data_IF_691722853893
#
_entry.id   IF_691722853893
#
_cell.length_a   1.000
_cell.length_b   1.000
_cell.length_c   1.000
_cell.angle_alpha   90.00
_cell.angle_beta   90.00
_cell.angle_gamma   90.00
#
_symmetry.space_group_name_H-M   'P 1'
#
loop_
_entity.id
_entity.type
_entity.pdbx_description
1 polymer ?
#
# COMPACT_ATOMS: atom_id res chain seq x y z
N UNK A 1 -24.84 -6.59 -34.08
CA UNK A 1 -24.04 -8.21 -33.74
C UNK A 1 -22.96 -8.56 -35.40
N UNK A 2 -23.94 -7.97 -36.21
CA UNK A 2 -23.31 -8.21 -38.04
C UNK A 2 -22.24 -7.48 -38.49
N UNK A 3 -22.41 -6.27 -37.69
CA UNK A 3 -21.33 -5.41 -37.88
C UNK A 3 -19.51 -5.71 -38.18
N UNK A 4 -19.61 -6.97 -37.76
CA UNK A 4 -18.22 -7.32 -37.52
C UNK A 4 -17.95 -8.51 -37.89
N UNK A 5 -18.40 -9.15 -39.20
CA UNK A 5 -18.33 -10.24 -39.89
C UNK A 5 -17.48 -9.85 -41.25
N UNK A 6 -16.53 -9.60 -41.08
CA UNK A 6 -15.42 -9.49 -42.82
C UNK A 6 -14.78 -10.80 -42.79
N UNK A 7 -14.56 -11.02 -43.96
CA UNK A 7 -13.47 -12.21 -44.22
C UNK A 7 -12.24 -11.83 -43.53
N UNK A 8 -11.47 -12.64 -43.23
CA UNK A 8 -9.88 -13.12 -42.61
C UNK A 8 -8.91 -12.57 -44.04
N UNK A 9 -8.23 -11.53 -43.88
CA UNK A 9 -7.07 -11.34 -44.82
C UNK A 9 -6.08 -12.19 -44.66
N UNK A 10 -5.92 -13.29 -44.21
CA UNK A 10 -5.01 -14.09 -44.28
C UNK A 10 -4.25 -14.13 -42.64
N UNK A 11 -3.38 -15.03 -42.40
CA UNK A 11 -3.04 -15.29 -41.22
C UNK A 11 -1.88 -14.10 -40.13
N UNK A 12 -2.34 -12.80 -40.51
CA UNK A 12 -1.82 -11.69 -40.19
C UNK A 12 -2.85 -10.60 -39.62
N UNK A 13 -4.11 -11.10 -40.18
CA UNK A 13 -5.50 -10.03 -39.98
C UNK A 13 -5.76 -9.86 -38.68
N UNK A 14 -5.33 -8.69 -38.02
CA UNK A 14 -5.99 -8.53 -36.83
C UNK A 14 -6.92 -7.24 -36.98
N UNK A 15 -8.28 -7.05 -35.95
CA UNK A 15 -8.81 -5.72 -36.18
C UNK A 15 -9.36 -5.21 -34.66
N UNK A 16 -9.46 -4.09 -34.19
CA UNK A 16 -9.60 -3.92 -32.81
C UNK A 16 -11.25 -3.30 -33.27
N UNK A 17 -12.32 -4.54 -32.71
CA UNK A 17 -13.22 -4.37 -32.48
C UNK A 17 -13.97 -3.04 -31.44
N UNK A 18 -13.43 -2.79 -30.52
CA UNK A 18 -13.96 -1.82 -29.79
C UNK A 18 -12.78 -1.41 -28.89
N UNK A 19 -12.99 -0.01 -28.32
CA UNK A 19 -11.88 0.91 -27.44
C UNK A 19 -11.48 0.23 -26.13
N UNK A 20 -10.11 -0.33 -26.17
CA UNK A 20 -9.54 -0.79 -25.33
C UNK A 20 -8.52 -0.26 -24.55
N UNK A 21 -7.60 -0.56 -23.62
CA UNK A 21 -6.54 0.06 -22.72
C UNK A 21 -5.22 -0.92 -23.40
N UNK A 22 -4.03 -0.08 -23.09
CA UNK A 22 -2.56 -1.12 -23.37
C UNK A 22 -2.16 -1.16 -21.67
N UNK A 23 -2.50 -1.79 -20.87
CA UNK A 23 -2.44 -2.16 -19.97
C UNK A 23 -1.23 -3.12 -19.62
N UNK A 24 -0.92 -4.04 -20.90
CA UNK A 24 -0.09 -5.36 -20.53
C UNK A 24 0.89 -5.03 -19.58
N UNK A 25 1.39 -6.04 -18.95
CA UNK A 25 2.56 -6.06 -18.17
C UNK A 25 3.71 -6.45 -19.33
N UNK A 26 5.24 -6.15 -18.20
CA UNK A 26 6.47 -6.15 -19.47
C UNK A 26 7.23 -7.64 -18.91
N UNK A 27 7.66 -8.24 -19.78
CA UNK A 27 8.89 -9.25 -19.00
C UNK A 27 9.56 -8.91 -18.28
N UNK A 28 10.25 -8.23 -17.83
CA UNK A 28 10.93 -7.61 -17.07
C UNK A 28 9.89 -7.19 -15.78
N UNK A 29 8.90 -7.04 -15.78
CA UNK A 29 7.55 -6.48 -14.46
C UNK A 29 7.59 -8.52 -13.91
N UNK A 30 6.87 -9.15 -14.88
CA UNK A 30 6.72 -10.56 -15.00
C UNK A 30 8.03 -11.63 -13.90
N UNK A 31 9.22 -11.33 -14.86
CA UNK A 31 10.08 -11.74 -13.97
C UNK A 31 10.62 -11.54 -12.94
N UNK A 32 10.36 -10.04 -12.43
CA UNK A 32 10.82 -9.20 -10.78
C UNK A 32 9.27 -10.02 -10.36
N UNK A 33 7.78 -10.00 -10.56
CA UNK A 33 7.28 -10.49 -10.21
C UNK A 33 7.29 -12.39 -9.83
N UNK A 34 7.27 -13.10 -10.25
CA UNK A 34 7.99 -13.98 -10.27
C UNK A 34 9.10 -14.24 -9.11
N UNK A 35 10.18 -13.94 -9.00
CA UNK A 35 11.16 -13.96 -7.81
C UNK A 35 10.68 -13.41 -7.20
N UNK A 36 9.94 -12.17 -6.67
CA UNK A 36 9.20 -11.99 -5.46
C UNK A 36 7.98 -12.91 -4.98
N UNK A 37 7.52 -13.58 -5.79
CA UNK A 37 6.58 -14.15 -5.59
C UNK A 37 6.80 -15.95 -4.64
N UNK A 38 7.97 -16.21 -5.47
CA UNK A 38 8.74 -16.89 -4.93
C UNK A 38 9.22 -16.67 -3.46
N UNK A 39 9.70 -15.84 -3.22
CA UNK A 39 9.83 -15.15 -1.82
C UNK A 39 8.56 -14.73 -1.32
N UNK A 40 7.71 -14.76 -1.29
CA UNK A 40 6.48 -13.90 -0.74
C UNK A 40 6.56 -14.09 0.68
N UNK A 41 6.55 -15.38 0.74
CA UNK A 41 6.46 -16.18 2.44
C UNK A 41 7.61 -15.44 3.47
N UNK A 42 8.65 -15.72 2.99
CA UNK A 42 9.99 -15.08 3.94
C UNK A 42 9.37 -13.67 4.10
N UNK A 43 9.06 -12.92 2.74
CA UNK A 43 8.88 -11.56 3.16
C UNK A 43 7.91 -11.20 4.26
N UNK A 44 6.66 -12.22 4.27
CA UNK A 44 5.55 -12.03 5.21
C UNK A 44 5.68 -12.36 6.47
N UNK A 45 6.48 -13.55 6.73
CA UNK A 45 7.24 -14.09 8.06
C UNK A 45 8.10 -12.64 8.18
N UNK A 46 9.11 -12.28 7.80
CA UNK A 46 10.06 -11.23 8.42
C UNK A 46 9.08 -9.85 9.04
N UNK A 47 8.31 -9.59 8.34
CA UNK A 47 7.55 -8.67 8.63
C UNK A 47 6.72 -8.88 9.86
N UNK A 48 5.92 -10.10 10.08
CA UNK A 48 5.61 -10.21 11.18
C UNK A 48 6.39 -10.31 12.36
N UNK A 49 7.51 -10.65 11.92
CA UNK A 49 8.37 -10.61 13.41
C UNK A 49 8.89 -9.32 13.92
N UNK A 50 8.96 -8.51 12.95
CA UNK A 50 8.95 -6.94 13.09
C UNK A 50 7.67 -6.48 13.79
N UNK A 51 6.66 -6.57 13.19
CA UNK A 51 5.32 -6.29 14.10
C UNK A 51 5.21 -6.63 15.36
N UNK A 52 5.11 -7.64 15.80
CA UNK A 52 5.31 -8.45 16.84
C UNK A 52 6.46 -7.24 18.02
N UNK A 53 7.72 -6.80 17.60
CA UNK A 53 8.41 -6.31 18.01
C UNK A 53 8.00 -4.74 18.54
N UNK A 54 7.15 -4.66 17.29
CA UNK A 54 6.79 -3.37 17.79
C UNK A 54 5.48 -2.90 18.47
N UNK A 55 4.73 -4.33 18.48
CA UNK A 55 3.54 -4.65 19.69
C UNK A 55 4.23 -4.51 20.76
N UNK A 56 5.28 -5.34 21.51
CA UNK A 56 6.11 -5.42 22.30
C UNK A 56 6.08 -4.28 22.97
N UNK A 57 7.10 -3.23 22.21
CA UNK A 57 7.64 -2.06 22.17
C UNK A 57 6.91 -1.12 22.63
N UNK A 58 5.66 -0.88 21.79
CA UNK A 58 4.78 0.22 21.91
C UNK A 58 3.81 0.28 23.18
N UNK A 59 3.72 -1.51 23.46
CA UNK A 59 2.68 -1.79 24.46
C UNK A 59 1.81 -0.65 25.71
N UNK A 60 3.20 0.19 26.17
CA UNK A 60 2.54 0.70 27.73
C UNK A 60 2.61 2.39 27.06
N UNK A 61 2.48 2.43 25.55
CA UNK A 61 2.43 4.12 25.20
C UNK A 61 0.89 4.88 25.07
N UNK A 62 0.69 5.59 25.38
CA UNK A 62 -0.59 6.16 25.11
C UNK A 62 -0.69 6.89 23.59
N UNK A 63 -1.10 5.46 22.62
CA UNK A 63 -1.54 4.99 21.42
C UNK A 63 -2.35 3.82 21.35
N UNK A 64 -2.99 3.98 19.74
CA UNK A 64 -3.69 2.47 19.28
C UNK A 64 -2.80 1.85 18.44
N UNK A 65 -2.18 0.56 18.61
CA UNK A 65 -1.52 -0.18 17.68
C UNK A 65 -2.27 -0.99 16.63
N UNK A 66 -1.76 -1.46 15.58
CA UNK A 66 -2.58 -2.09 14.63
C UNK A 66 -2.83 -3.69 15.61
N UNK A 67 -4.09 -3.65 15.02
CA UNK A 67 -4.99 -5.17 15.31
C UNK A 67 -5.49 -6.07 14.64
N UNK A 68 -4.93 -7.57 14.24
CA UNK A 68 -5.30 -8.24 13.46
C UNK A 68 -6.30 -9.06 14.29
N UNK A 69 -7.04 -9.38 13.71
CA UNK A 69 -8.42 -10.38 14.52
C UNK A 69 -8.16 -11.47 13.90
N UNK A 70 -8.04 -12.95 15.13
CA UNK A 70 -7.56 -14.28 14.87
C UNK A 70 -7.93 -14.87 14.23
N UNK A 71 -8.88 -14.96 12.83
CA UNK A 71 -9.18 -15.57 11.67
C UNK A 71 -8.40 -14.54 10.74
N UNK A 72 -8.03 -13.74 10.91
CA UNK A 72 -6.85 -12.90 10.19
C UNK A 72 -5.18 -13.05 9.99
N UNK A 73 -5.07 -13.33 8.71
CA UNK A 73 -3.13 -12.62 9.12
C UNK A 73 -3.18 -11.97 7.50
N UNK A 74 -2.02 -10.92 8.44
CA UNK A 74 -1.83 -9.65 8.12
C UNK A 74 -0.27 -9.96 7.12
N UNK A 75 -0.22 -9.07 5.76
CA UNK A 75 0.86 -9.23 5.36
C UNK A 75 1.87 -8.21 5.81
N UNK A 76 1.33 -7.23 6.55
CA UNK A 76 2.36 -5.90 7.41
C UNK A 76 2.71 -5.34 6.26
N UNK A 77 1.92 -4.93 5.25
CA UNK A 77 2.62 -4.13 4.34
C UNK A 77 2.86 -2.61 5.21
N UNK A 78 1.80 -2.32 6.08
CA UNK A 78 1.84 -1.30 6.73
C UNK A 78 2.23 -1.60 8.39
N UNK A 79 2.68 -0.83 9.00
CA UNK A 79 2.50 -1.26 10.83
C UNK A 79 1.93 0.07 11.72
N UNK A 80 0.83 0.25 11.89
CA UNK A 80 -0.18 1.75 11.45
C UNK A 80 -0.64 2.00 13.53
N UNK A 81 -0.17 3.23 13.65
CA UNK A 81 -0.25 3.89 14.79
C UNK A 81 -1.22 4.72 14.78
N UNK A 82 -2.15 5.22 16.04
CA UNK A 82 -2.91 5.92 15.90
C UNK A 82 -2.97 6.81 17.33
N UNK A 83 -2.33 8.52 17.16
CA UNK A 83 -2.19 8.79 18.51
C UNK A 83 -3.75 9.46 18.97
N UNK A 84 -3.54 9.66 20.16
CA UNK A 84 -4.67 10.45 20.56
C UNK A 84 -4.66 11.68 20.58
N UNK A 85 -5.25 12.93 19.87
CA UNK A 85 -5.39 13.78 19.44
C UNK A 85 -6.32 14.86 19.64
N UNK A 86 -7.40 13.85 20.54
CA UNK A 86 -8.16 14.94 20.85
C UNK A 86 -8.45 16.63 21.80
N UNK A 87 -7.26 16.36 22.19
CA UNK A 87 -7.01 17.17 23.52
C UNK A 87 -5.87 17.75 23.28
N UNK A 88 -4.82 17.70 21.98
CA UNK A 88 -4.16 18.35 21.48
C UNK A 88 -4.04 18.02 19.67
N UNK A 89 -4.24 19.11 19.31
CA UNK A 89 -5.03 18.99 17.53
C UNK A 89 -3.08 18.85 16.94
N UNK A 90 -2.52 19.89 17.24
CA UNK A 90 -1.17 20.12 16.72
C UNK A 90 -0.50 18.54 17.14
N UNK A 91 -0.34 17.79 18.08
CA UNK A 91 0.44 16.27 18.47
C UNK A 91 0.72 15.85 17.17
N UNK A 92 0.02 15.32 16.19
CA UNK A 92 0.40 14.68 14.95
C UNK A 92 1.20 15.36 14.15
N UNK A 93 1.32 16.67 14.11
CA UNK A 93 2.24 17.47 13.35
C UNK A 93 3.34 17.50 14.21
N UNK A 94 3.34 17.42 15.52
CA UNK A 94 4.53 17.57 15.93
C UNK A 94 5.74 16.24 16.44
N UNK A 95 4.59 15.10 16.45
CA UNK A 95 5.26 13.59 16.29
C UNK A 95 5.51 13.62 14.81
N UNK A 96 5.12 14.00 14.14
CA UNK A 96 5.31 13.83 12.77
C UNK A 96 6.92 14.50 12.47
N UNK A 97 7.45 15.49 12.52
CA UNK A 97 8.52 16.13 12.71
C UNK A 97 9.32 16.18 13.54
N UNK A 98 8.81 15.89 14.52
CA UNK A 98 10.37 14.75 15.69
C UNK A 98 10.55 13.69 15.26
N UNK A 99 9.79 12.31 14.84
CA UNK A 99 10.23 11.48 14.41
C UNK A 99 11.41 11.41 13.06
N UNK A 100 10.95 12.37 12.02
CA UNK A 100 11.61 12.94 11.03
C UNK A 100 12.85 13.87 11.29
N UNK A 101 12.83 14.36 12.18
CA UNK A 101 14.31 15.35 12.56
C UNK A 101 14.90 14.25 13.30
N UNK A 102 14.40 13.03 14.28
CA UNK A 102 15.46 11.78 14.73
C UNK A 102 16.24 11.01 13.46
N UNK A 103 15.64 11.15 12.25
CA UNK A 103 16.13 10.41 11.10
C UNK A 103 15.33 9.50 11.08
N UNK A 104 14.09 9.13 11.83
CA UNK A 104 13.17 8.02 11.18
C UNK A 104 11.85 8.47 10.46
N UNK A 105 11.89 7.22 9.03
CA UNK A 105 11.14 7.59 7.79
C UNK A 105 9.91 7.25 8.11
N UNK A 106 8.57 8.22 8.23
CA UNK A 106 7.67 7.80 8.23
C UNK A 106 6.72 8.57 7.13
N UNK A 107 5.49 8.37 6.98
CA UNK A 107 4.34 8.49 5.91
C UNK A 107 3.06 8.44 6.19
N UNK A 108 1.78 9.39 5.96
CA UNK A 108 0.27 8.40 6.22
C UNK A 108 -0.03 7.51 5.41
N UNK A 109 -0.87 6.85 6.24
CA UNK A 109 -1.97 6.23 5.56
C UNK A 109 -3.45 6.19 6.18
N UNK A 110 -4.55 6.54 5.43
CA UNK A 110 -4.20 7.79 4.35
C UNK A 110 -5.55 9.15 4.84
N UNK A 111 -5.41 9.98 4.24
CA UNK A 111 -7.18 11.26 4.25
C UNK A 111 -7.94 10.78 3.61
N UNK A 112 -9.14 10.93 4.16
CA UNK A 112 -10.42 10.19 3.76
C UNK A 112 -10.45 10.97 2.34
N UNK A 113 -11.08 10.32 1.08
CA UNK A 113 -10.94 10.48 -0.24
C UNK A 113 -12.54 11.45 -0.40
N UNK A 114 -13.12 11.89 0.64
CA UNK A 114 -14.32 12.81 0.27
C UNK A 114 -13.53 14.17 0.83
N UNK A 115 -12.40 14.01 1.35
CA UNK A 115 -11.65 15.28 2.04
C UNK A 115 -10.41 15.71 1.27
N UNK A 116 -9.93 14.89 -0.17
CA UNK A 116 -9.28 15.44 -0.89
C UNK A 116 -9.03 15.83 -1.50
N UNK A 117 -8.53 17.18 -1.57
CA UNK A 117 -8.54 18.25 -2.99
C UNK A 117 -7.64 17.64 -3.88
N UNK A 118 -8.31 17.40 -5.15
CA UNK A 118 -7.64 16.88 -6.22
C UNK A 118 -6.16 17.37 -6.53
N UNK A 119 -5.85 18.22 -6.51
CA UNK A 119 -4.76 18.95 -7.19
C UNK A 119 -3.80 18.96 -5.92
N UNK A 120 -3.41 18.30 -4.85
CA UNK A 120 -3.04 17.96 -3.56
C UNK A 120 -2.68 17.12 -3.14
N UNK A 121 -1.70 16.30 -2.87
CA UNK A 121 -1.58 15.33 -1.82
C UNK A 121 -0.23 15.33 -1.25
N UNK A 122 -0.34 15.33 0.44
CA UNK A 122 0.86 15.49 1.56
C UNK A 122 0.93 14.59 2.70
N UNK A 123 1.22 14.61 2.95
CA UNK A 123 2.29 13.58 4.37
C UNK A 123 1.37 13.70 5.33
N UNK A 124 1.58 12.03 6.43
CA UNK A 124 2.11 12.13 7.63
C UNK A 124 2.21 10.92 8.01
N UNK A 125 2.27 9.92 8.73
CA UNK A 125 3.25 8.97 9.45
C UNK A 125 3.13 7.14 9.01
N UNK A 126 4.20 6.63 9.08
CA UNK A 126 4.11 5.45 8.81
C UNK A 126 5.81 4.47 9.61
N UNK A 127 5.82 3.42 9.57
CA UNK A 127 6.90 2.74 9.73
C UNK A 127 7.86 1.83 9.14
N UNK A 128 9.08 1.37 8.39
CA UNK A 128 9.22 0.13 8.14
C UNK A 128 10.79 -0.37 8.63
#
# INVERSE_FOLDING_TARGET
>A
EDRFKQESQGPWYYEQQDLGFNYRMTDIHAALGLSQLARLKEFVERRNVLAKRYDDLLANLPLKRTVVLPENSSSYHLYVIRLHTREEPDKHRRFFEELRGAGIGVNLHSMPVHLLKIDFIKYYILFF
#
